data_IF_573844763998
#
_entry.id   IF_573844763998
#
_cell.length_a   1.000
_cell.length_b   1.000
_cell.length_c   1.000
_cell.angle_alpha   90.00
_cell.angle_beta   90.00
_cell.angle_gamma   90.00
#
_symmetry.space_group_name_H-M   'P 1'
#
loop_
_entity.id
_entity.type
_entity.pdbx_description
1 polymer ?
#
# COMPACT_ATOMS: atom_id res chain seq x y z
N UNK A 1 -7.61 24.99 -50.51
CA UNK A 1 -8.58 25.65 -51.37
C UNK A 1 -10.18 25.83 -50.45
N UNK A 2 -10.52 27.12 -50.22
CA UNK A 2 -12.11 26.81 -49.72
C UNK A 2 -13.22 26.45 -50.44
N UNK A 3 -13.65 25.34 -49.65
CA UNK A 3 -14.90 24.88 -51.02
C UNK A 3 -16.44 26.24 -51.05
N UNK A 4 -16.24 26.58 -52.58
CA UNK A 4 -17.72 28.17 -52.81
C UNK A 4 -18.78 27.50 -51.82
N UNK A 5 -19.04 28.62 -51.38
CA UNK A 5 -20.38 28.79 -50.82
C UNK A 5 -21.53 28.53 -51.88
N UNK A 6 -22.38 27.54 -51.44
CA UNK A 6 -23.65 27.14 -52.32
C UNK A 6 -24.77 28.78 -52.19
N UNK A 7 -25.37 28.94 -53.38
CA UNK A 7 -26.16 29.95 -53.46
C UNK A 7 -27.31 29.39 -53.95
N UNK A 8 -28.40 29.33 -53.44
CA UNK A 8 -29.72 28.94 -54.54
C UNK A 8 -30.60 30.44 -54.70
N UNK A 9 -30.61 31.01 -56.15
CA UNK A 9 -31.46 31.73 -56.75
C UNK A 9 -32.89 31.22 -57.14
N UNK A 10 -33.40 32.05 -56.63
CA UNK A 10 -35.27 31.60 -57.15
C UNK A 10 -35.95 32.81 -57.28
N UNK A 11 -36.46 32.56 -58.72
CA UNK A 11 -37.04 33.88 -59.44
C UNK A 11 -37.98 33.43 -60.51
N UNK A 12 -39.07 34.11 -60.72
CA UNK A 12 -40.04 33.24 -62.10
C UNK A 12 -39.29 33.89 -63.18
N UNK A 13 -38.67 35.20 -63.15
CA UNK A 13 -38.32 35.63 -64.40
C UNK A 13 -36.44 34.91 -64.61
N UNK A 14 -37.02 34.26 -65.86
CA UNK A 14 -35.37 33.42 -66.42
C UNK A 14 -34.08 34.41 -66.50
N UNK A 15 -34.55 35.51 -67.14
CA UNK A 15 -33.23 36.52 -67.51
C UNK A 15 -33.13 37.11 -65.92
N UNK A 16 -33.51 37.69 -65.22
CA UNK A 16 -33.31 37.98 -63.77
C UNK A 16 -32.18 36.44 -62.93
N UNK A 17 -32.70 35.56 -62.95
CA UNK A 17 -32.07 34.11 -62.41
C UNK A 17 -30.77 34.10 -62.98
N UNK A 18 -30.87 33.93 -64.47
CA UNK A 18 -29.26 33.72 -65.45
C UNK A 18 -28.36 35.33 -65.08
N UNK A 19 -29.26 36.52 -64.48
CA UNK A 19 -28.21 37.91 -64.60
C UNK A 19 -27.38 37.32 -63.24
N UNK A 20 -28.26 37.36 -62.39
CA UNK A 20 -27.58 36.99 -60.93
C UNK A 20 -26.84 36.15 -60.96
N UNK A 21 -27.24 34.34 -61.83
CA UNK A 21 -25.99 33.16 -61.08
C UNK A 21 -24.68 33.49 -61.83
N UNK A 22 -24.90 34.62 -63.33
CA UNK A 22 -23.64 35.10 -63.92
C UNK A 22 -22.75 35.52 -62.77
N UNK A 23 -23.03 37.06 -62.16
CA UNK A 23 -22.65 37.80 -61.15
C UNK A 23 -21.92 36.92 -59.98
N UNK A 24 -23.19 36.15 -59.62
CA UNK A 24 -22.68 35.18 -58.25
C UNK A 24 -21.36 33.81 -58.67
N UNK A 25 -21.50 33.94 -59.76
CA UNK A 25 -20.87 32.73 -60.21
C UNK A 25 -19.34 33.16 -60.27
N UNK A 26 -18.77 34.56 -61.37
CA UNK A 26 -18.29 35.62 -61.24
C UNK A 26 -17.26 35.65 -59.70
N UNK A 27 -17.84 35.98 -58.89
CA UNK A 27 -17.54 36.01 -57.63
C UNK A 27 -16.94 34.60 -56.83
N UNK A 28 -17.48 33.42 -57.58
CA UNK A 28 -16.80 32.54 -57.12
C UNK A 28 -17.73 31.40 -56.14
N UNK A 29 -18.56 31.84 -56.46
CA UNK A 29 -20.25 31.12 -55.36
C UNK A 29 -20.52 29.86 -56.46
N UNK A 30 -21.29 28.72 -55.79
CA UNK A 30 -21.58 27.47 -56.13
C UNK A 30 -23.07 28.08 -56.47
N UNK A 31 -23.57 28.38 -57.67
CA UNK A 31 -25.16 29.07 -57.65
C UNK A 31 -25.89 27.84 -58.03
N UNK A 32 -27.07 27.58 -57.50
CA UNK A 32 -28.25 27.20 -57.93
C UNK A 32 -29.29 27.59 -58.38
N UNK A 33 -30.11 27.30 -59.17
CA UNK A 33 -31.39 28.21 -59.33
C UNK A 33 -32.50 27.36 -59.95
N UNK A 34 -33.77 28.23 -59.59
CA UNK A 34 -35.06 27.49 -59.23
C UNK A 34 -35.89 28.45 -60.12
N UNK A 35 -36.72 28.31 -61.64
CA UNK A 35 -37.48 29.48 -61.76
C UNK A 35 -39.24 29.55 -61.19
N UNK A 36 -39.15 28.13 -60.20
CA UNK A 36 -40.05 27.68 -59.44
C UNK A 36 -40.20 27.88 -57.93
N UNK A 37 -41.09 28.26 -57.03
CA UNK A 37 -41.05 28.05 -55.67
C UNK A 37 -40.41 26.72 -54.88
N UNK A 38 -41.67 25.71 -55.63
CA UNK A 38 -41.70 24.35 -55.79
C UNK A 38 -40.70 23.74 -56.19
N UNK A 39 -39.94 23.86 -57.08
CA UNK A 39 -38.48 23.45 -57.42
C UNK A 39 -37.64 24.08 -56.20
N UNK A 40 -37.66 25.34 -55.54
CA UNK A 40 -36.83 25.77 -54.76
C UNK A 40 -36.74 24.94 -53.86
N UNK A 41 -38.08 24.32 -53.51
CA UNK A 41 -38.24 23.82 -51.95
C UNK A 41 -37.84 22.27 -51.86
N UNK A 42 -37.93 21.71 -53.15
CA UNK A 42 -37.33 20.38 -53.42
C UNK A 42 -35.84 20.49 -53.57
N UNK A 43 -35.54 21.52 -53.77
CA UNK A 43 -33.64 21.77 -53.82
C UNK A 43 -33.01 21.74 -52.72
N UNK A 44 -33.81 22.41 -51.75
CA UNK A 44 -33.77 22.84 -50.33
C UNK A 44 -33.76 21.12 -49.33
N UNK A 45 -34.92 20.48 -50.33
CA UNK A 45 -34.58 19.13 -49.19
C UNK A 45 -34.10 18.17 -49.97
N UNK A 46 -32.88 18.77 -51.19
CA UNK A 46 -32.33 17.47 -51.33
C UNK A 46 -30.66 18.04 -51.13
N UNK A 47 -30.61 19.42 -51.02
CA UNK A 47 -28.93 19.61 -50.41
C UNK A 47 -29.12 21.00 -49.46
N UNK A 48 -28.00 21.30 -49.10
CA UNK A 48 -27.67 22.25 -48.10
C UNK A 48 -27.38 23.35 -48.58
N UNK A 49 -27.86 24.80 -48.30
CA UNK A 49 -27.06 26.09 -49.32
C UNK A 49 -26.61 26.66 -48.14
N UNK A 50 -26.04 27.60 -48.21
CA UNK A 50 -25.26 28.78 -47.13
C UNK A 50 -25.65 30.48 -46.99
N UNK A 51 -26.64 30.33 -48.89
CA UNK A 51 -27.80 31.60 -48.68
C UNK A 51 -28.86 30.93 -49.82
N UNK A 52 -29.86 31.47 -50.09
CA UNK A 52 -31.15 31.73 -50.61
C UNK A 52 -31.54 33.06 -50.96
N UNK A 53 -31.39 33.37 -52.20
CA UNK A 53 -31.99 34.42 -52.89
C UNK A 53 -33.37 33.64 -53.17
N UNK A 54 -34.40 34.48 -52.71
CA UNK A 54 -35.67 34.56 -53.47
C UNK A 54 -36.49 35.35 -53.86
N UNK A 55 -37.02 35.37 -54.96
CA UNK A 55 -38.23 36.54 -54.78
C UNK A 55 -39.24 36.75 -54.34
N UNK A 56 -39.82 37.74 -53.53
CA UNK A 56 -40.99 37.56 -52.81
C UNK A 56 -42.61 36.94 -53.36
N UNK A 57 -42.38 37.03 -54.45
CA UNK A 57 -43.84 36.64 -55.37
C UNK A 57 -43.38 36.38 -56.79
N UNK A 58 -44.06 34.45 -56.83
CA UNK A 58 -43.44 33.76 -57.70
C UNK A 58 -44.95 32.90 -58.46
N UNK A 59 -44.73 32.87 -59.59
CA UNK A 59 -45.79 32.05 -60.21
C UNK A 59 -46.70 31.07 -59.70
N UNK A 60 -45.50 30.47 -58.68
CA UNK A 60 -46.57 29.23 -58.26
C UNK A 60 -46.40 29.40 -56.46
N UNK A 61 -46.41 30.48 -56.34
CA UNK A 61 -46.60 31.28 -54.73
C UNK A 61 -46.02 32.25 -54.26
N UNK A 62 -45.53 31.90 -53.21
CA UNK A 62 -44.90 33.34 -52.34
C UNK A 62 -43.85 32.92 -51.70
N UNK A 63 -42.46 33.66 -51.77
CA UNK A 63 -41.44 33.52 -51.58
C UNK A 63 -40.97 33.24 -50.34
N UNK A 64 -42.23 33.93 -49.68
CA UNK A 64 -42.31 33.55 -47.93
C UNK A 64 -42.27 31.80 -47.63
N UNK A 65 -42.97 31.10 -48.55
CA UNK A 65 -42.78 29.74 -47.99
C UNK A 65 -41.64 28.90 -48.35
N UNK A 66 -40.76 29.54 -49.45
CA UNK A 66 -39.23 29.15 -49.43
C UNK A 66 -38.35 29.70 -48.32
N UNK A 67 -38.74 30.45 -47.73
CA UNK A 67 -37.88 31.15 -46.78
C UNK A 67 -38.30 29.79 -45.24
N UNK A 68 -39.59 30.02 -45.18
CA UNK A 68 -40.26 28.54 -44.10
C UNK A 68 -39.44 27.42 -44.45
N UNK A 69 -39.28 26.84 -45.61
CA UNK A 69 -38.86 25.78 -46.05
C UNK A 69 -37.61 25.71 -45.59
N UNK A 70 -36.83 26.35 -45.62
CA UNK A 70 -34.96 26.72 -45.31
C UNK A 70 -35.15 26.85 -43.97
N UNK A 71 -36.00 27.62 -42.81
CA UNK A 71 -36.09 27.64 -41.51
C UNK A 71 -36.14 26.38 -40.91
N UNK A 72 -37.00 25.68 -41.76
CA UNK A 72 -37.41 23.73 -41.13
C UNK A 72 -36.49 23.24 -41.47
N UNK A 73 -35.86 23.24 -42.18
CA UNK A 73 -34.80 22.20 -43.06
C UNK A 73 -33.20 22.81 -42.22
N UNK A 74 -32.98 23.96 -42.61
CA UNK A 74 -31.64 24.28 -41.68
C UNK A 74 -31.76 26.01 -41.73
N UNK A 75 -32.08 25.72 -39.85
CA UNK A 75 -32.57 27.31 -39.52
C UNK A 75 -31.43 28.66 -39.29
N UNK A 76 -30.51 28.35 -40.24
CA UNK A 76 -29.13 28.65 -40.26
C UNK A 76 -28.26 28.89 -41.63
N UNK A 77 -29.20 28.40 -42.65
CA UNK A 77 -28.75 29.09 -44.16
C UNK A 77 -29.22 30.60 -43.96
N UNK A 78 -28.85 31.32 -44.36
CA UNK A 78 -29.14 32.90 -44.76
C UNK A 78 -29.89 33.06 -46.10
N UNK A 79 -31.44 33.75 -45.73
CA UNK A 79 -32.27 33.99 -46.78
C UNK A 79 -31.81 35.18 -47.04
N UNK A 80 -31.98 35.92 -48.19
CA UNK A 80 -32.10 37.04 -48.59
C UNK A 80 -33.63 37.16 -49.48
N UNK A 81 -34.59 38.09 -49.08
CA UNK A 81 -35.28 38.32 -49.98
C UNK A 81 -35.14 39.43 -51.51
N UNK A 82 -35.67 39.22 -52.72
CA UNK A 82 -35.58 39.93 -54.08
C UNK A 82 -37.28 40.57 -54.14
N UNK A 83 -37.62 41.72 -53.89
CA UNK A 83 -38.17 42.33 -54.41
C UNK A 83 -38.89 43.43 -55.61
N UNK A 84 -40.02 43.80 -56.18
CA UNK A 84 -39.81 44.45 -57.15
C UNK A 84 -40.13 45.94 -57.27
N UNK A 85 -41.59 45.63 -56.51
CA UNK A 85 -42.06 47.19 -56.07
C UNK A 85 -42.50 46.78 -54.12
N UNK A 86 -41.70 47.12 -53.56
CA UNK A 86 -41.41 46.69 -52.16
C UNK A 86 -43.00 47.92 -51.61
N UNK A 87 -43.93 47.39 -51.20
CA UNK A 87 -45.01 48.18 -49.98
C UNK A 87 -43.29 47.93 -48.40
N UNK A 88 -43.21 49.30 -47.98
CA UNK A 88 -42.30 48.93 -46.49
C UNK A 88 -43.30 47.82 -45.65
N UNK A 89 -44.44 47.15 -45.95
CA UNK A 89 -44.89 46.34 -45.26
C UNK A 89 -44.65 45.35 -45.39
N UNK A 90 -44.14 44.92 -46.69
CA UNK A 90 -43.78 43.42 -47.21
C UNK A 90 -42.24 43.46 -47.18
N UNK A 91 -41.49 43.99 -46.60
CA UNK A 91 -40.42 43.85 -46.55
C UNK A 91 -40.37 43.53 -45.09
N UNK A 92 -41.10 44.56 -44.48
CA UNK A 92 -41.09 44.31 -42.47
C UNK A 92 -41.78 43.23 -42.40
N UNK A 93 -42.55 42.17 -43.43
CA UNK A 93 -43.18 41.06 -42.62
C UNK A 93 -42.18 39.94 -43.44
N UNK A 94 -41.00 40.14 -44.24
CA UNK A 94 -40.02 39.01 -44.86
C UNK A 94 -39.37 39.13 -43.38
N UNK A 95 -38.96 39.86 -43.02
CA UNK A 95 -37.87 40.32 -41.70
C UNK A 95 -38.58 40.01 -40.46
N UNK A 96 -39.57 40.22 -40.10
CA UNK A 96 -39.95 39.38 -38.99
C UNK A 96 -40.72 37.98 -39.12
N UNK A 97 -40.79 37.54 -40.77
CA UNK A 97 -40.95 36.02 -40.67
C UNK A 97 -39.29 35.10 -40.76
N UNK A 98 -37.74 35.90 -40.58
CA UNK A 98 -36.73 35.72 -40.46
C UNK A 98 -35.67 35.66 -41.65
N UNK A 99 -36.39 36.57 -42.53
CA UNK A 99 -35.25 36.45 -43.40
C UNK A 99 -34.35 37.50 -43.15
N UNK A 100 -32.77 37.67 -43.85
CA UNK A 100 -31.68 38.22 -42.77
C UNK A 100 -31.70 39.64 -43.75
N UNK A 101 -32.23 39.87 -44.99
CA UNK A 101 -31.91 41.26 -45.37
C UNK A 101 -33.19 41.01 -46.75
N UNK A 102 -33.58 41.80 -47.31
CA UNK A 102 -34.04 42.12 -48.89
C UNK A 102 -32.88 42.79 -49.56
N UNK A 103 -33.82 43.01 -50.89
CA UNK A 103 -32.95 43.87 -52.23
C UNK A 103 -34.56 44.26 -53.00
N UNK A 104 -33.89 45.39 -53.54
CA UNK A 104 -35.14 45.75 -54.30
C UNK A 104 -34.12 45.77 -55.92
N UNK A 105 -35.70 45.01 -56.91
CA UNK A 105 -35.18 45.32 -58.47
C UNK A 105 -35.96 46.22 -58.85
N UNK A 106 -35.37 46.93 -59.97
CA UNK A 106 -33.95 46.13 -60.86
C UNK A 106 -32.82 46.89 -59.27
N UNK A 107 -31.79 45.78 -58.40
CA UNK A 107 -30.85 46.41 -57.88
C UNK A 107 -29.33 46.31 -58.71
N UNK A 108 -28.83 47.40 -58.04
CA UNK A 108 -27.14 47.73 -58.52
C UNK A 108 -26.73 46.39 -58.04
N UNK A 109 -25.56 46.11 -59.21
CA UNK A 109 -24.74 45.02 -59.05
C UNK A 109 -23.99 45.05 -58.05
N UNK A 110 -23.55 46.29 -57.25
CA UNK A 110 -22.99 46.32 -55.75
C UNK A 110 -23.64 46.06 -54.79
N UNK A 111 -24.62 46.59 -54.76
CA UNK A 111 -25.85 46.42 -54.00
C UNK A 111 -25.96 44.54 -52.98
N UNK A 112 -26.62 44.27 -54.61
CA UNK A 112 -26.51 42.09 -54.53
C UNK A 112 -25.20 41.53 -54.14
N UNK A 113 -24.02 42.39 -54.45
CA UNK A 113 -22.77 41.57 -53.90
C UNK A 113 -22.41 41.81 -52.31
N UNK A 114 -22.74 42.77 -52.29
CA UNK A 114 -22.34 43.25 -50.78
C UNK A 114 -23.48 42.67 -49.56
N UNK A 115 -25.01 42.68 -50.43
CA UNK A 115 -25.52 41.96 -49.54
C UNK A 115 -25.53 40.32 -49.22
N UNK A 116 -25.32 39.68 -50.58
CA UNK A 116 -24.72 38.19 -50.65
C UNK A 116 -23.52 38.25 -49.64
N UNK A 117 -22.53 38.90 -50.08
CA UNK A 117 -21.25 38.53 -49.44
C UNK A 117 -21.32 38.84 -47.76
N UNK A 118 -22.47 39.58 -47.21
CA UNK A 118 -22.85 40.23 -45.83
C UNK A 118 -23.29 38.67 -45.18
N UNK A 119 -24.30 38.03 -45.70
CA UNK A 119 -24.86 36.99 -45.98
C UNK A 119 -24.09 35.75 -45.32
N UNK A 120 -22.97 35.76 -46.46
CA UNK A 120 -22.32 34.16 -46.32
C UNK A 120 -21.41 34.36 -45.08
N UNK A 121 -20.73 35.36 -45.03
CA UNK A 121 -19.98 35.44 -43.73
C UNK A 121 -20.60 35.73 -42.52
N UNK A 122 -22.09 35.72 -42.18
CA UNK A 122 -22.89 35.54 -41.03
C UNK A 122 -22.88 34.05 -41.07
N UNK A 123 -23.40 33.48 -41.83
CA UNK A 123 -23.65 32.05 -42.34
C UNK A 123 -22.06 31.21 -41.52
N UNK A 124 -21.11 31.86 -42.05
CA UNK A 124 -19.96 31.38 -41.47
C UNK A 124 -19.39 30.99 -40.42
N UNK A 125 -19.69 32.64 -39.89
CA UNK A 125 -19.37 32.80 -38.08
C UNK A 125 -20.16 31.73 -37.40
N UNK A 126 -21.66 31.85 -37.84
CA UNK A 126 -22.44 31.24 -36.87
C UNK A 126 -22.27 29.75 -37.05
N UNK A 127 -21.49 29.28 -37.95
CA UNK A 127 -21.13 27.64 -38.27
C UNK A 127 -19.83 27.50 -37.37
N UNK A 128 -18.85 28.16 -37.78
CA UNK A 128 -17.54 28.41 -36.76
C UNK A 128 -18.19 28.54 -35.20
N UNK A 129 -18.85 29.48 -34.65
CA UNK A 129 -19.58 29.26 -33.39
C UNK A 129 -19.81 28.33 -32.55
N UNK A 130 -20.43 27.81 -33.81
CA UNK A 130 -21.19 26.14 -32.96
C UNK A 130 -20.00 25.16 -33.06
N UNK A 131 -19.41 25.02 -34.07
CA UNK A 131 -17.80 23.91 -33.88
C UNK A 131 -17.69 24.20 -32.60
N UNK A 132 -16.93 25.36 -32.49
CA UNK A 132 -16.13 25.63 -31.11
C UNK A 132 -17.13 25.75 -29.48
N UNK A 133 -18.33 25.91 -29.77
CA UNK A 133 -18.94 26.09 -28.50
C UNK A 133 -18.89 23.87 -28.22
N UNK A 134 -19.20 23.33 -29.71
CA UNK A 134 -19.17 22.06 -29.52
C UNK A 134 -17.55 21.23 -28.75
N UNK A 135 -16.73 21.66 -29.33
CA UNK A 135 -15.00 21.65 -28.91
C UNK A 135 -14.60 21.86 -27.76
N UNK A 136 -15.29 23.00 -27.28
CA UNK A 136 -15.10 23.69 -26.04
C UNK A 136 -16.31 22.80 -24.63
N UNK A 137 -17.06 22.03 -25.14
CA UNK A 137 -17.89 21.19 -24.22
C UNK A 137 -17.46 19.50 -24.45
N UNK A 138 -16.53 19.41 -25.32
CA UNK A 138 -15.84 17.70 -25.28
C UNK A 138 -14.73 18.50 -24.60
N UNK A 139 -14.18 19.50 -24.62
CA UNK A 139 -12.74 19.39 -23.63
C UNK A 139 -13.08 19.51 -22.18
N UNK A 140 -14.60 20.48 -21.80
CA UNK A 140 -14.51 20.19 -20.75
C UNK A 140 -14.91 19.17 -20.03
N UNK A 141 -15.79 18.07 -20.46
CA UNK A 141 -16.45 17.01 -20.04
C UNK A 141 -14.93 16.07 -19.78
N UNK A 142 -13.69 16.29 -21.00
CA UNK A 142 -12.62 15.24 -20.56
C UNK A 142 -11.93 16.30 -19.10
N UNK A 143 -11.89 17.21 -18.78
CA UNK A 143 -10.90 18.30 -17.76
C UNK A 143 -11.80 17.52 -16.78
N UNK A 144 -13.11 17.44 -16.58
CA UNK A 144 -14.01 16.57 -15.47
C UNK A 144 -14.23 15.26 -15.09
N UNK A 145 -13.76 14.32 -15.72
CA UNK A 145 -13.41 12.94 -16.44
C UNK A 145 -11.88 13.06 -15.57
N UNK A 146 -10.89 13.82 -16.33
CA UNK A 146 -9.36 13.61 -15.39
C UNK A 146 -9.14 14.32 -13.93
N UNK A 147 -9.98 15.36 -13.62
CA UNK A 147 -10.26 16.06 -12.44
C UNK A 147 -10.76 15.23 -11.01
N UNK A 148 -11.69 14.03 -11.98
CA UNK A 148 -12.55 13.03 -11.06
C UNK A 148 -11.42 11.87 -10.68
N UNK A 149 -10.80 11.37 -11.85
CA UNK A 149 -9.58 9.93 -11.61
C UNK A 149 -8.61 10.77 -11.23
N UNK A 150 -8.50 11.88 -10.84
CA UNK A 150 -6.95 12.61 -10.24
C UNK A 150 -7.39 12.62 -8.46
N UNK A 151 -9.11 13.16 -8.51
CA UNK A 151 -9.14 13.24 -7.15
C UNK A 151 -9.11 11.42 -7.01
N UNK A 152 -9.98 10.56 -6.78
CA UNK A 152 -9.48 9.37 -6.73
C UNK A 152 -7.95 8.71 -6.38
N UNK A 153 -6.95 9.10 -7.17
CA UNK A 153 -5.42 8.93 -6.96
C UNK A 153 -5.12 9.20 -5.86
N UNK A 154 -5.75 11.12 -6.00
CA UNK A 154 -5.32 11.71 -4.62
C UNK A 154 -5.51 11.20 -3.11
N UNK A 155 -6.85 10.69 -3.16
CA UNK A 155 -7.68 9.63 -1.98
C UNK A 155 -6.87 8.54 -1.97
N UNK A 156 -6.44 7.99 -2.91
CA UNK A 156 -6.00 6.37 -2.59
C UNK A 156 -4.08 6.54 -1.90
N UNK A 157 -3.67 7.46 -2.39
CA UNK A 157 -2.25 7.89 -2.67
C UNK A 157 -2.45 8.04 -0.88
N UNK A 158 -3.78 8.98 -0.19
CA UNK A 158 -3.08 9.37 0.59
C UNK A 158 -3.43 8.77 1.63
N UNK A 159 -4.48 7.64 1.82
CA UNK A 159 -4.93 6.60 2.86
C UNK A 159 -3.61 5.41 3.13
N UNK A 160 -2.82 5.40 1.48
CA UNK A 160 -1.29 4.35 1.69
C UNK A 160 -0.79 5.10 2.94
N UNK A 161 -0.34 6.47 2.35
CA UNK A 161 0.30 7.36 3.14
C UNK A 161 0.04 7.35 4.73
N UNK A 162 -0.94 7.64 5.18
CA UNK A 162 -1.71 7.56 6.60
C UNK A 162 -1.80 5.73 6.90
N UNK A 163 -1.74 5.08 6.09
CA UNK A 163 -1.27 3.47 6.70
C UNK A 163 0.26 3.60 6.72
N UNK A 164 0.99 4.21 6.44
CA UNK A 164 2.84 3.73 6.42
C UNK A 164 2.79 4.99 7.26
N UNK A 165 2.51 5.71 7.42
CA UNK A 165 2.57 6.67 8.60
C UNK A 165 2.57 5.45 9.83
N UNK A 166 1.34 5.22 10.46
CA UNK A 166 0.72 4.44 11.18
C UNK A 166 2.03 3.58 12.04
N UNK A 167 2.27 2.70 10.75
CA UNK A 167 3.38 1.50 10.72
C UNK A 167 4.28 2.08 11.02
N UNK A 168 5.21 3.27 10.54
CA UNK A 168 6.19 3.92 11.23
C UNK A 168 6.65 4.32 12.74
N UNK A 169 5.27 5.15 13.03
CA UNK A 169 5.23 5.38 14.67
C UNK A 169 4.78 4.06 15.46
N UNK A 170 4.42 2.88 15.11
CA UNK A 170 4.76 1.91 15.63
C UNK A 170 5.91 0.76 15.90
N UNK A 171 6.41 1.09 14.63
CA UNK A 171 7.80 1.08 14.58
C UNK A 171 9.05 1.55 15.43
N UNK A 172 8.59 3.08 15.64
CA UNK A 172 9.44 4.01 16.81
C UNK A 172 8.79 3.82 17.96
N UNK A 173 7.87 3.61 17.87
CA UNK A 173 7.56 3.26 19.64
C UNK A 173 8.35 1.94 19.90
N UNK A 174 8.41 0.92 19.74
CA UNK A 174 8.47 -0.01 19.53
C UNK A 174 10.17 -0.39 20.15
N UNK A 175 11.08 0.77 18.70
CA UNK A 175 12.19 1.04 19.04
C UNK A 175 12.59 1.90 20.44
N UNK A 176 12.22 3.13 20.95
CA UNK A 176 12.20 3.57 21.83
C UNK A 176 11.86 2.61 22.97
N UNK A 177 10.56 1.91 22.99
CA UNK A 177 10.82 0.87 24.60
C UNK A 177 12.27 0.14 24.59
N UNK A 178 11.95 -0.13 23.49
CA UNK A 178 13.31 -1.13 23.47
C UNK A 178 14.80 -0.74 23.83
N UNK A 179 15.38 0.57 23.52
CA UNK A 179 16.15 1.17 23.56
C UNK A 179 15.85 1.79 25.61
N UNK A 180 15.12 1.84 26.14
CA UNK A 180 14.31 2.58 26.85
C UNK A 180 14.48 0.99 28.09
N UNK A 181 14.16 -0.22 27.98
CA UNK A 181 14.36 -1.52 28.74
C UNK A 181 16.00 -2.03 28.58
N UNK A 182 16.55 -1.62 27.51
CA UNK A 182 18.03 -1.97 27.34
C UNK A 182 19.26 -1.33 28.29
N UNK A 183 18.75 0.33 28.59
CA UNK A 183 19.83 1.04 29.25
C UNK A 183 19.27 1.06 30.77
N UNK A 184 17.74 0.42 31.34
CA UNK A 184 17.50 0.12 32.54
C UNK A 184 18.14 -1.58 32.74
N UNK A 185 17.85 -2.09 32.36
CA UNK A 185 18.63 -3.42 32.14
C UNK A 185 20.31 -3.77 32.61
N UNK A 186 20.80 -2.61 31.53
CA UNK A 186 22.48 -2.86 31.18
C UNK A 186 22.38 -1.64 32.72
N UNK A 187 21.56 -0.67 33.06
CA UNK A 187 22.16 0.02 34.22
C UNK A 187 21.70 -0.75 35.96
N UNK A 188 20.95 -1.33 36.10
CA UNK A 188 21.07 -2.39 37.35
C UNK A 188 22.44 -2.98 37.90
N UNK A 189 22.49 -4.09 36.81
CA UNK A 189 24.31 -4.47 36.98
C UNK A 189 25.53 -3.74 37.04
N UNK A 190 25.31 -2.93 36.54
CA UNK A 190 26.55 -1.54 36.25
C UNK A 190 26.63 -1.24 37.61
N UNK A 191 25.16 -0.71 38.25
CA UNK A 191 24.94 0.22 39.28
C UNK A 191 25.43 -0.54 40.51
N UNK A 192 24.78 -1.91 41.04
CA UNK A 192 25.04 -3.09 41.56
C UNK A 192 26.88 -3.55 41.71
N UNK A 193 27.41 -3.66 40.54
CA UNK A 193 28.87 -3.71 40.29
C UNK A 193 29.82 -2.85 41.14
N UNK A 194 29.46 -1.70 40.34
CA UNK A 194 30.19 -0.36 40.55
C UNK A 194 29.94 -0.30 42.38
N UNK A 195 29.23 -0.47 43.25
CA UNK A 195 28.37 0.03 44.61
C UNK A 195 29.26 -1.42 45.46
N UNK A 196 29.28 -2.23 44.97
CA UNK A 196 29.76 -3.52 45.65
C UNK A 196 31.39 -3.42 45.53
N UNK A 197 32.03 -3.18 44.37
CA UNK A 197 33.73 -2.52 44.06
C UNK A 197 34.29 -1.79 45.02
N UNK A 198 33.26 -0.54 45.17
CA UNK A 198 33.74 0.68 45.99
C UNK A 198 33.49 0.31 47.36
N UNK A 199 32.67 -0.61 47.90
CA UNK A 199 32.66 -1.36 49.18
C UNK A 199 33.62 -1.87 49.44
N UNK A 200 34.36 -2.62 48.63
CA UNK A 200 35.58 -3.17 48.51
C UNK A 200 37.12 -2.92 48.65
N UNK A 201 36.92 -2.06 47.59
CA UNK A 201 37.96 -1.35 48.10
C UNK A 201 38.27 -0.86 49.03
N UNK A 202 36.80 0.36 49.83
CA UNK A 202 37.47 1.18 50.69
C UNK A 202 37.58 0.18 51.84
N UNK A 203 37.00 -1.26 51.97
CA UNK A 203 37.32 -2.00 53.26
C UNK A 203 38.78 -2.74 53.26
N UNK A 204 39.22 -2.95 51.78
CA UNK A 204 41.01 -3.06 51.26
C UNK A 204 41.78 -2.20 52.33
N UNK A 205 41.13 -0.83 51.47
CA UNK A 205 42.18 0.65 52.16
C UNK A 205 42.20 0.54 53.87
N UNK A 206 41.21 0.08 54.14
CA UNK A 206 41.47 0.19 56.24
C UNK A 206 42.34 -0.87 56.03
N UNK A 207 42.42 -2.32 55.93
CA UNK A 207 42.91 -3.34 55.90
C UNK A 207 44.69 -3.18 55.47
N UNK A 208 45.12 -2.24 54.71
CA UNK A 208 46.29 -2.26 54.58
C UNK A 208 46.68 -0.51 55.59
N UNK A 209 45.74 -0.28 56.32
CA UNK A 209 46.31 0.99 57.32
C UNK A 209 46.30 -0.12 58.81
N UNK A 210 45.63 -1.35 59.31
CA UNK A 210 45.45 -1.65 60.71
C UNK A 210 46.07 -3.36 60.50
N UNK A 211 46.97 -3.76 61.33
CA UNK A 211 47.94 -4.39 61.63
C UNK A 211 47.63 -5.53 62.41
N UNK A 212 46.71 -5.94 62.59
CA UNK A 212 45.93 -7.14 63.63
C UNK A 212 44.50 -8.18 63.40
N UNK A 213 44.37 -9.08 64.06
CA UNK A 213 43.67 -10.27 63.80
C UNK A 213 42.40 -10.59 63.20
N UNK A 214 41.87 -9.16 63.02
CA UNK A 214 40.48 -9.35 62.19
C UNK A 214 40.32 -9.66 60.69
N UNK A 215 41.83 -9.93 60.15
CA UNK A 215 41.97 -9.63 58.92
C UNK A 215 40.80 -10.82 58.24
N UNK A 216 40.83 -12.12 58.71
CA UNK A 216 39.75 -13.01 58.15
C UNK A 216 38.46 -12.97 57.74
N UNK A 217 38.24 -12.04 58.51
CA UNK A 217 36.19 -11.89 58.49
C UNK A 217 36.20 -10.63 57.57
N UNK A 218 37.45 -9.61 57.13
CA UNK A 218 36.97 -8.78 56.32
C UNK A 218 37.56 -9.53 54.77
N UNK A 219 38.53 -10.07 54.80
CA UNK A 219 38.70 -10.82 53.66
C UNK A 219 37.28 -11.54 53.30
N UNK A 220 36.86 -12.43 53.92
CA UNK A 220 35.28 -13.32 53.70
C UNK A 220 34.47 -12.01 53.01
N UNK A 221 33.96 -10.87 53.68
CA UNK A 221 33.28 -9.95 53.14
C UNK A 221 33.60 -9.64 52.25
N UNK A 222 35.11 -9.06 51.52
CA UNK A 222 35.48 -8.73 50.13
C UNK A 222 35.24 -9.92 49.13
N UNK A 223 35.51 -10.94 49.43
CA UNK A 223 35.37 -12.22 48.65
C UNK A 223 33.67 -12.44 48.46
N UNK A 224 32.97 -12.60 49.06
CA UNK A 224 31.04 -12.07 49.14
C UNK A 224 30.77 -11.25 48.13
N UNK A 225 31.25 -9.53 48.45
CA UNK A 225 31.48 -8.77 47.52
C UNK A 225 31.68 -9.00 45.67
N UNK A 226 33.38 -9.55 45.53
CA UNK A 226 33.58 -9.89 44.23
C UNK A 226 32.91 -10.99 43.78
N UNK A 227 32.15 -12.22 44.57
CA UNK A 227 31.14 -12.64 44.09
C UNK A 227 30.03 -12.45 43.26
N UNK A 228 29.83 -11.66 44.22
CA UNK A 228 28.81 -11.00 43.71
C UNK A 228 28.88 -9.71 41.95
N UNK A 229 30.00 -8.62 42.16
CA UNK A 229 30.53 -8.91 40.78
C UNK A 229 30.27 -9.56 40.15
N UNK A 230 31.17 -10.37 40.18
CA UNK A 230 30.91 -12.05 39.39
C UNK A 230 30.13 -12.16 38.26
N UNK A 231 29.28 -12.67 39.47
CA UNK A 231 27.85 -12.91 39.04
C UNK A 231 26.93 -11.47 38.29
N UNK A 232 27.17 -10.29 38.81
CA UNK A 232 26.67 -9.22 37.63
C UNK A 232 27.43 -9.25 36.75
N UNK A 233 28.75 -9.05 36.20
CA UNK A 233 29.48 -9.53 34.80
C UNK A 233 28.58 -10.22 33.79
N UNK A 234 28.46 -12.09 34.66
CA UNK A 234 27.79 -12.70 33.46
C UNK A 234 26.57 -12.55 33.67
N UNK A 235 25.64 -11.28 34.06
CA UNK A 235 24.08 -11.22 34.35
C UNK A 235 24.35 -9.93 32.84
N UNK A 236 25.12 -9.20 32.79
CA UNK A 236 25.44 -8.16 31.79
C UNK A 236 25.98 -8.84 30.56
N UNK A 237 27.08 -9.75 30.05
CA UNK A 237 27.23 -10.70 29.33
C UNK A 237 25.75 -11.16 28.26
N UNK A 238 24.87 -12.12 29.03
CA UNK A 238 24.04 -12.52 28.83
C UNK A 238 23.15 -11.27 28.30
N UNK A 239 23.13 -10.57 28.77
CA UNK A 239 21.75 -9.43 28.05
C UNK A 239 22.54 -8.88 26.82
N UNK A 240 23.98 -8.45 26.99
CA UNK A 240 24.28 -8.35 25.33
C UNK A 240 24.33 -9.04 24.15
N UNK A 241 24.38 -10.36 24.63
CA UNK A 241 24.09 -11.13 23.62
C UNK A 241 22.79 -11.44 23.33
N UNK A 242 21.42 -11.60 24.17
CA UNK A 242 20.35 -11.23 23.90
C UNK A 242 20.12 -10.36 23.03
N UNK A 243 20.72 -9.26 23.26
CA UNK A 243 20.49 -7.69 22.46
C UNK A 243 20.93 -7.88 20.94
N UNK A 244 22.19 -8.75 20.62
CA UNK A 244 22.90 -8.81 19.52
C UNK A 244 22.04 -10.01 18.81
N UNK A 245 21.47 -10.94 19.28
CA UNK A 245 20.46 -12.12 18.68
C UNK A 245 19.43 -11.04 18.22
N UNK A 246 18.61 -10.28 19.19
CA UNK A 246 17.65 -9.61 18.92
C UNK A 246 17.80 -9.18 17.39
N UNK A 247 19.18 -8.16 17.50
CA UNK A 247 19.68 -7.33 16.17
C UNK A 247 19.55 -7.80 15.06
N UNK A 248 20.72 -9.03 15.07
CA UNK A 248 21.00 -10.60 13.90
C UNK A 248 19.46 -10.51 13.40
N UNK A 249 18.84 -10.92 14.64
CA UNK A 249 17.23 -11.23 14.24
C UNK A 249 16.38 -10.70 13.08
N UNK A 250 16.65 -8.99 13.69
CA UNK A 250 15.75 -8.43 12.88
C UNK A 250 16.44 -7.87 11.50
N UNK A 251 18.05 -7.93 11.03
CA UNK A 251 18.50 -7.55 10.35
C UNK A 251 18.29 -8.80 9.14
N UNK A 252 18.09 -10.14 9.45
CA UNK A 252 17.97 -10.88 8.93
C UNK A 252 19.30 -11.94 8.86
N UNK A 253 20.38 -11.53 9.70
CA UNK A 253 22.03 -12.01 9.41
C UNK A 253 21.93 -13.22 10.37
N UNK A 254 21.10 -13.90 11.08
CA UNK A 254 21.25 -15.22 11.78
C UNK A 254 21.47 -15.88 10.54
N UNK A 255 23.51 -16.65 10.78
CA UNK A 255 23.86 -17.86 9.81
C UNK A 255 23.62 -18.88 10.76
N UNK A 256 22.53 -19.61 10.17
CA UNK A 256 22.29 -20.98 10.61
C UNK A 256 23.28 -21.90 10.20
N UNK A 257 23.74 -23.16 10.98
CA UNK A 257 24.92 -24.12 10.75
C UNK A 257 24.26 -25.28 10.80
N UNK A 258 23.38 -25.87 9.32
CA UNK A 258 22.40 -26.85 9.41
C UNK A 258 23.50 -28.08 9.51
N UNK A 259 23.01 -28.86 10.59
CA UNK A 259 23.66 -30.57 10.22
C UNK A 259 22.65 -31.42 11.04
N UNK A 260 23.03 -32.78 11.05
CA UNK A 260 22.34 -33.53 11.43
C UNK A 260 22.35 -34.37 13.18
N UNK A 261 21.14 -33.55 13.83
CA UNK A 261 21.12 -33.51 15.19
C UNK A 261 20.02 -34.42 16.14
N UNK A 262 20.37 -35.35 16.63
CA UNK A 262 19.41 -35.97 17.66
C UNK A 262 19.09 -35.47 18.41
N UNK A 263 17.67 -34.97 18.70
CA UNK A 263 16.92 -33.81 19.48
C UNK A 263 16.99 -34.56 20.69
N UNK A 264 16.51 -36.23 20.86
CA UNK A 264 16.28 -36.74 21.89
C UNK A 264 17.75 -36.33 22.71
N UNK A 265 19.05 -37.04 22.24
CA UNK A 265 20.09 -36.89 22.95
C UNK A 265 20.50 -35.26 23.50
N UNK A 266 20.44 -34.76 22.25
CA UNK A 266 20.05 -32.85 23.08
C UNK A 266 19.26 -32.43 24.22
N UNK A 267 18.23 -32.81 24.07
CA UNK A 267 17.23 -32.81 25.42
C UNK A 267 17.85 -33.43 26.85
N UNK A 268 18.38 -34.33 26.58
CA UNK A 268 18.81 -35.22 27.49
C UNK A 268 20.20 -34.36 28.31
N UNK A 269 21.31 -33.89 27.38
CA UNK A 269 22.62 -33.11 27.80
C UNK A 269 21.74 -31.54 28.55
N UNK A 270 21.17 -30.93 27.59
CA UNK A 270 20.40 -30.09 28.36
C UNK A 270 19.53 -30.23 29.66
N UNK A 271 18.77 -31.77 29.87
CA UNK A 271 18.24 -31.44 31.17
C UNK A 271 19.18 -32.18 32.18
N UNK A 272 20.29 -32.70 31.87
CA UNK A 272 21.34 -33.39 32.89
C UNK A 272 22.22 -32.32 32.99
N UNK A 273 22.22 -31.13 32.34
CA UNK A 273 23.31 -29.76 32.80
C UNK A 273 22.50 -28.79 33.47
N UNK A 274 21.06 -28.70 33.15
CA UNK A 274 20.07 -27.85 34.22
C UNK A 274 19.59 -28.86 35.49
N UNK A 275 19.75 -29.83 35.70
CA UNK A 275 19.40 -30.60 36.35
C UNK A 275 20.55 -29.99 37.97
N UNK A 276 22.00 -29.70 37.57
CA UNK A 276 23.01 -29.45 38.14
C UNK A 276 22.97 -27.63 38.62
N UNK A 277 22.17 -27.22 38.26
CA UNK A 277 21.62 -25.46 38.72
C UNK A 277 20.40 -25.51 39.65
N UNK A 278 19.39 -26.35 39.79
CA UNK A 278 18.81 -26.68 40.83
C UNK A 278 18.76 -27.97 41.49
N UNK A 279 17.86 -27.81 43.06
CA UNK A 279 18.02 -28.64 43.87
C UNK A 279 16.55 -29.15 44.21
N UNK A 280 15.48 -28.00 43.63
CA UNK A 280 14.38 -28.08 43.88
C UNK A 280 12.85 -28.51 42.78
N UNK A 281 13.83 -28.92 41.54
CA UNK A 281 12.82 -29.70 40.68
C UNK A 281 13.90 -31.03 40.21
N UNK A 282 12.95 -31.77 39.90
CA UNK A 282 13.81 -33.32 39.15
C UNK A 282 13.12 -33.03 37.58
N UNK A 283 14.33 -33.00 36.98
CA UNK A 283 14.33 -32.65 35.45
C UNK A 283 14.45 -34.25 34.61
N UNK A 284 13.26 -34.87 33.91
CA UNK A 284 13.14 -35.92 33.69
C UNK A 284 13.27 -35.51 31.76
N UNK A 285 13.65 -36.77 30.74
CA UNK A 285 13.32 -36.61 29.18
C UNK A 285 12.94 -37.91 29.04
N UNK A 286 11.61 -38.01 28.52
CA UNK A 286 10.94 -39.14 27.71
C UNK A 286 11.23 -39.30 26.56
N UNK A 287 11.33 -40.21 25.52
CA UNK A 287 11.56 -40.45 24.23
C UNK A 287 10.85 -41.96 23.87
N UNK A 288 10.35 -41.31 23.37
CA UNK A 288 9.65 -42.76 21.81
C UNK A 288 10.58 -43.04 20.85
N UNK A 289 11.65 -42.21 20.63
CA UNK A 289 12.40 -42.57 19.16
C UNK A 289 14.01 -41.73 19.33
N UNK A 290 14.81 -41.85 18.67
CA UNK A 290 15.85 -41.35 18.42
C UNK A 290 15.88 -40.28 16.79
N UNK A 291 15.26 -39.17 16.96
CA UNK A 291 15.07 -38.74 15.76
C UNK A 291 15.82 -37.68 15.15
N UNK A 292 16.67 -38.20 14.62
CA UNK A 292 17.89 -37.21 13.67
C UNK A 292 16.79 -36.15 12.78
N UNK A 293 17.11 -34.98 13.00
CA UNK A 293 16.79 -33.98 11.59
C UNK A 293 17.63 -32.55 11.89
N UNK A 294 17.14 -32.49 10.29
CA UNK A 294 18.39 -31.34 9.80
C UNK A 294 18.27 -29.85 10.52
N UNK A 295 19.34 -29.79 11.62
CA UNK A 295 18.66 -28.55 12.38
C UNK A 295 20.22 -27.73 12.79
N UNK A 296 20.22 -26.29 13.06
CA UNK A 296 21.15 -25.78 13.83
C UNK A 296 21.46 -26.43 15.26
N UNK A 297 22.19 -27.22 15.90
CA UNK A 297 21.79 -27.69 17.39
C UNK A 297 22.20 -26.22 18.39
N UNK A 298 23.12 -25.65 18.23
CA UNK A 298 23.52 -24.24 19.38
C UNK A 298 22.21 -23.37 19.33
N UNK A 299 21.44 -23.25 17.97
CA UNK A 299 20.22 -22.49 18.39
C UNK A 299 19.24 -23.47 18.75
N UNK A 300 19.21 -24.47 18.56
CA UNK A 300 18.43 -25.63 19.12
C UNK A 300 18.68 -25.68 20.77
N UNK A 301 19.36 -25.66 21.15
CA UNK A 301 19.97 -26.02 22.55
C UNK A 301 19.73 -24.40 23.35
N UNK A 302 19.97 -23.06 22.52
CA UNK A 302 19.17 -22.27 23.16
C UNK A 302 17.62 -22.37 23.05
N UNK A 303 17.14 -22.71 22.21
CA UNK A 303 15.26 -22.81 22.66
C UNK A 303 15.22 -23.94 24.11
N UNK A 304 16.07 -24.67 23.93
CA UNK A 304 15.55 -25.81 25.24
C UNK A 304 15.77 -24.87 26.37
N UNK A 305 17.44 -24.58 26.07
CA UNK A 305 17.81 -23.99 27.53
C UNK A 305 16.94 -23.03 27.84
N UNK A 306 16.28 -22.15 27.28
CA UNK A 306 15.12 -21.03 27.73
C UNK A 306 13.54 -21.60 28.40
N UNK A 307 13.10 -22.90 27.72
CA UNK A 307 12.05 -23.48 27.88
C UNK A 307 13.03 -23.72 29.43
N UNK A 308 13.29 -24.25 29.35
CA UNK A 308 14.10 -25.37 30.72
C UNK A 308 14.31 -24.38 31.82
N UNK A 309 14.84 -23.40 31.26
CA UNK A 309 15.00 -22.10 32.47
C UNK A 309 13.79 -21.64 33.07
N UNK A 310 12.90 -21.34 32.44
CA UNK A 310 11.76 -20.40 32.06
C UNK A 310 10.52 -21.38 33.30
N UNK A 311 10.64 -23.07 32.62
CA UNK A 311 10.24 -23.56 33.47
C UNK A 311 10.52 -23.78 35.14
N UNK A 312 12.03 -23.99 35.61
CA UNK A 312 12.57 -23.67 36.86
C UNK A 312 12.42 -22.13 37.59
N UNK A 313 11.98 -21.27 36.68
CA UNK A 313 11.97 -19.67 37.34
C UNK A 313 10.61 -19.43 37.73
N UNK A 314 9.76 -20.09 37.09
CA UNK A 314 8.20 -19.55 37.08
C UNK A 314 7.31 -20.76 37.79
N UNK A 315 8.18 -21.83 38.41
CA UNK A 315 8.04 -22.67 39.43
C UNK A 315 8.33 -22.85 40.59
N UNK A 316 8.59 -21.35 41.71
CA UNK A 316 9.47 -21.38 42.80
C UNK A 316 8.66 -22.64 43.54
N UNK A 317 7.88 -23.31 43.77
CA UNK A 317 7.50 -24.14 44.77
C UNK A 317 8.15 -25.69 44.38
N UNK A 318 9.47 -25.72 43.70
CA UNK A 318 9.76 -26.92 42.77
C UNK A 318 8.68 -28.04 41.77
N UNK A 319 8.81 -29.18 42.36
CA UNK A 319 8.42 -29.94 41.66
C UNK A 319 9.04 -30.79 39.77
N UNK A 320 8.45 -31.53 39.66
CA UNK A 320 8.97 -32.55 38.25
C UNK A 320 8.75 -31.44 37.15
N UNK A 321 9.63 -31.28 36.41
CA UNK A 321 9.97 -30.79 35.19
C UNK A 321 9.79 -32.22 34.14
N UNK A 322 9.07 -32.04 32.95
CA UNK A 322 9.06 -33.23 31.86
C UNK A 322 9.65 -32.80 30.39
N UNK A 323 10.75 -33.35 29.98
CA UNK A 323 10.71 -32.50 28.76
C UNK A 323 10.91 -34.47 27.87
N UNK A 324 9.72 -34.11 26.72
CA UNK A 324 9.17 -34.84 25.91
C UNK A 324 9.30 -34.76 24.93
N UNK A 325 9.83 -35.68 23.92
CA UNK A 325 10.61 -35.94 22.84
C UNK A 325 9.27 -37.17 22.34
N UNK A 326 9.04 -36.81 20.98
CA UNK A 326 8.40 -37.49 20.35
C UNK A 326 8.36 -37.45 18.55
N UNK A 327 8.71 -38.14 18.09
CA UNK A 327 8.67 -38.22 16.61
C UNK A 327 7.90 -38.87 15.75
N UNK A 328 7.39 -38.30 14.56
CA UNK A 328 6.46 -39.02 13.52
C UNK A 328 7.07 -38.39 12.48
N UNK A 329 6.47 -39.60 10.96
CA UNK A 329 6.92 -38.93 9.33
C UNK A 329 7.17 -37.70 9.14
N UNK A 330 6.30 -36.52 9.90
CA UNK A 330 6.85 -35.20 9.65
C UNK A 330 7.51 -34.64 10.44
N UNK A 331 8.29 -35.12 11.32
CA UNK A 331 8.69 -34.28 12.21
C UNK A 331 9.21 -34.50 13.62
N UNK A 332 9.67 -33.89 14.39
CA UNK A 332 10.01 -33.89 15.62
C UNK A 332 9.08 -33.12 16.53
N UNK A 333 8.38 -33.43 17.82
CA UNK A 333 7.67 -32.68 18.88
C UNK A 333 8.30 -32.53 19.99
N UNK A 334 8.91 -31.34 20.22
CA UNK A 334 9.37 -31.36 22.13
C UNK A 334 8.56 -30.37 22.44
N UNK A 335 7.76 -30.88 24.00
CA UNK A 335 7.48 -30.60 25.06
C UNK A 335 7.73 -30.75 26.60
N UNK A 336 7.89 -29.47 26.84
CA UNK A 336 8.69 -28.95 28.03
C UNK A 336 7.50 -28.43 29.10
N UNK A 337 7.33 -29.42 30.21
CA UNK A 337 6.48 -29.71 31.02
C UNK A 337 6.31 -29.06 32.48
N UNK A 338 5.97 -27.77 33.30
CA UNK A 338 6.44 -27.68 34.49
C UNK A 338 5.04 -27.82 35.15
N UNK A 339 5.02 -27.62 36.90
CA UNK A 339 3.92 -27.57 37.64
C UNK A 339 4.08 -26.07 38.15
N UNK A 340 4.18 -24.94 37.10
CA UNK A 340 4.66 -23.53 38.39
C UNK A 340 3.26 -22.68 38.11
N UNK A 341 3.15 -21.02 38.28
CA UNK A 341 2.47 -20.53 38.65
C UNK A 341 1.43 -20.70 37.04
N UNK A 342 1.41 -20.93 36.27
CA UNK A 342 0.50 -20.88 35.38
C UNK A 342 0.53 -19.86 34.30
N UNK A 343 -0.15 -19.65 33.18
CA UNK A 343 -0.44 -18.64 32.56
C UNK A 343 -1.82 -18.26 31.62
N UNK A 344 -2.00 -17.39 32.10
CA UNK A 344 -3.67 -16.64 31.49
C UNK A 344 -4.28 -16.89 30.48
N UNK A 345 -5.14 -17.34 29.78
CA UNK A 345 -5.44 -17.90 28.58
C UNK A 345 -5.76 -16.62 27.97
N UNK A 346 -5.65 -15.25 28.25
CA UNK A 346 -5.47 -13.96 27.58
C UNK A 346 -3.77 -13.66 26.94
N UNK A 347 -2.73 -13.98 27.66
CA UNK A 347 -1.55 -13.96 27.79
C UNK A 347 -0.86 -14.76 27.02
N UNK A 348 -0.90 -16.05 26.47
CA UNK A 348 -0.47 -17.02 25.67
C UNK A 348 -0.44 -16.31 24.19
N UNK A 349 -0.66 -15.54 23.65
CA UNK A 349 -0.60 -15.19 22.76
C UNK A 349 0.51 -14.18 22.28
N UNK A 350 0.61 -13.16 23.70
CA UNK A 350 1.47 -12.46 23.96
C UNK A 350 2.45 -12.38 24.75
N UNK A 351 2.99 -13.69 25.09
CA UNK A 351 4.27 -14.16 25.78
C UNK A 351 5.09 -14.06 24.71
N UNK A 352 4.79 -14.87 23.41
CA UNK A 352 5.98 -14.53 22.67
C UNK A 352 6.51 -13.44 21.62
N UNK A 353 5.79 -12.29 22.33
CA UNK A 353 6.04 -11.07 21.36
C UNK A 353 7.23 -10.56 22.09
N UNK A 354 7.89 -9.37 21.50
CA UNK A 354 8.90 -8.50 22.08
C UNK A 354 8.69 -7.95 23.41
N UNK A 355 9.29 -8.27 24.25
CA UNK A 355 9.90 -7.44 25.68
C UNK A 355 8.57 -7.90 26.56
N UNK A 356 7.63 -9.16 25.95
CA UNK A 356 6.65 -8.87 26.71
C UNK A 356 7.34 -9.37 28.15
N UNK A 357 5.93 -8.92 28.87
CA UNK A 357 6.11 -9.42 30.76
C UNK A 357 4.88 -9.73 31.57
N UNK A 358 4.48 -10.56 32.26
CA UNK A 358 3.34 -10.51 32.64
C UNK A 358 3.29 -9.56 33.85
N UNK A 359 1.50 -8.66 34.37
CA UNK A 359 1.54 -8.01 34.94
C UNK A 359 1.23 -8.40 36.68
N UNK A 360 1.02 -9.87 36.04
CA UNK A 360 1.70 -10.17 37.88
C UNK A 360 3.15 -9.85 38.59
N UNK A 361 2.63 -10.05 39.98
CA UNK A 361 4.09 -9.68 40.83
C UNK A 361 4.93 -10.84 40.99
N UNK A 362 4.23 -12.09 40.85
CA UNK A 362 5.06 -13.39 41.34
C UNK A 362 6.37 -13.53 40.10
N UNK A 363 5.52 -13.11 39.09
CA UNK A 363 6.23 -12.89 37.40
C UNK A 363 7.41 -11.99 37.56
N UNK A 364 7.04 -10.98 37.62
CA UNK A 364 7.38 -9.66 37.69
C UNK A 364 8.94 -9.64 38.14
N UNK A 365 8.74 -10.47 39.51
CA UNK A 365 9.87 -10.70 40.35
C UNK A 365 11.61 -11.53 39.80
N UNK A 366 10.80 -12.14 38.87
CA UNK A 366 11.53 -13.27 37.67
C UNK A 366 12.56 -12.22 36.62
N UNK A 367 13.82 -12.33 37.17
CA UNK A 367 14.72 -11.04 36.45
C UNK A 367 14.69 -11.67 34.85
N UNK A 368 14.18 -11.36 34.05
CA UNK A 368 14.84 -11.01 32.07
C UNK A 368 14.05 -9.91 31.59
N UNK A 369 14.80 -9.96 29.99
CA UNK A 369 14.17 -8.66 29.45
C UNK A 369 12.82 -8.97 28.77
N UNK A 370 12.34 -10.29 29.15
CA UNK A 370 11.05 -10.68 27.81
C UNK A 370 11.39 -11.13 27.04
N UNK A 371 12.99 -11.49 26.26
CA UNK A 371 13.74 -11.75 24.98
C UNK A 371 13.62 -13.19 25.14
N UNK A 372 13.78 -13.90 25.77
CA UNK A 372 13.82 -15.31 25.31
C UNK A 372 12.86 -16.16 24.91
N UNK A 373 11.51 -16.11 25.02
CA UNK A 373 10.41 -16.78 24.14
C UNK A 373 10.14 -16.38 22.87
N UNK A 374 10.55 -14.82 22.63
CA UNK A 374 10.86 -14.26 21.06
C UNK A 374 12.02 -14.74 20.18
N UNK A 375 13.17 -15.27 21.03
CA UNK A 375 13.76 -15.51 20.10
C UNK A 375 13.99 -16.75 19.99
N UNK A 376 13.44 -17.76 20.82
CA UNK A 376 12.80 -19.24 20.66
C UNK A 376 11.72 -19.31 19.81
N UNK A 377 11.11 -18.15 19.19
CA UNK A 377 10.01 -18.39 18.63
C UNK A 377 10.80 -17.94 17.02
N UNK A 378 11.76 -17.03 16.80
CA UNK A 378 12.08 -17.18 15.62
C UNK A 378 13.28 -18.37 15.43
N UNK A 379 13.52 -18.21 15.93
CA UNK A 379 14.94 -19.62 16.04
C UNK A 379 14.11 -20.89 15.20
N UNK A 380 12.64 -21.49 15.84
CA UNK A 380 12.19 -22.46 15.24
C UNK A 380 11.57 -22.00 14.38
N UNK A 381 10.95 -20.70 13.90
CA UNK A 381 10.27 -20.16 12.52
C UNK A 381 11.37 -20.41 11.57
N UNK A 382 12.47 -19.94 12.13
CA UNK A 382 13.36 -20.39 10.77
C UNK A 382 13.70 -22.07 10.24
N UNK A 383 13.68 -22.77 11.31
CA UNK A 383 14.06 -23.91 10.80
C UNK A 383 12.33 -24.89 10.25
N UNK A 384 11.58 -23.65 9.76
CA UNK A 384 10.11 -24.11 9.43
C UNK A 384 8.96 -24.71 10.31
N UNK A 385 9.42 -24.57 11.58
CA UNK A 385 8.56 -25.26 12.65
C UNK A 385 8.00 -24.12 13.16
N UNK A 386 6.88 -24.96 14.40
CA UNK A 386 5.49 -23.89 15.35
C UNK A 386 6.40 -24.08 16.44
N UNK A 387 6.00 -22.97 17.40
CA UNK A 387 5.95 -22.95 18.89
C UNK A 387 5.16 -22.43 19.75
N UNK A 388 4.16 -22.75 20.33
CA UNK A 388 2.82 -22.52 21.27
C UNK A 388 3.23 -22.96 22.89
N UNK A 389 2.25 -22.47 23.36
CA UNK A 389 1.83 -23.04 24.74
C UNK A 389 1.13 -23.08 24.95
N UNK A 390 0.53 -24.20 25.82
CA UNK A 390 -0.80 -24.74 26.75
C UNK A 390 -0.77 -24.07 28.32
N UNK A 391 -1.42 -23.87 29.00
CA UNK A 391 -1.67 -23.42 30.60
C UNK A 391 -2.93 -23.64 31.42
N UNK A 392 -2.98 -23.68 31.99
CA UNK A 392 -4.20 -23.55 33.68
C UNK A 392 -3.26 -22.78 34.56
N UNK A 393 -4.05 -21.65 34.90
CA UNK A 393 -3.35 -20.59 36.29
C UNK A 393 -3.55 -21.79 37.46
N UNK A 394 -2.50 -22.02 37.99
CA UNK A 394 -1.61 -22.44 39.46
C UNK A 394 -1.51 -24.13 38.95
N UNK A 395 -1.67 -24.53 38.10
CA UNK A 395 -1.58 -26.02 37.87
C UNK A 395 -0.22 -26.09 36.67
N UNK A 396 0.41 -25.52 36.24
CA UNK A 396 1.32 -24.79 35.41
C UNK A 396 1.48 -25.03 33.63
N UNK A 397 2.59 -25.32 32.90
CA UNK A 397 2.49 -24.62 31.82
C UNK A 397 3.15 -25.98 30.98
N UNK A 398 2.81 -26.32 29.55
CA UNK A 398 3.46 -26.87 29.02
C UNK A 398 3.61 -26.40 27.59
N UNK A 399 4.96 -25.93 27.10
CA UNK A 399 5.40 -25.48 25.84
C UNK A 399 5.77 -26.72 24.79
N UNK A 400 5.65 -26.43 23.51
CA UNK A 400 5.60 -26.98 22.65
C UNK A 400 5.96 -26.61 21.58
N UNK A 401 6.91 -27.14 20.66
CA UNK A 401 8.15 -26.67 19.60
C UNK A 401 7.62 -27.96 18.82
N UNK A 402 7.64 -27.67 17.68
CA UNK A 402 7.66 -28.54 16.08
C UNK A 402 8.72 -28.64 15.68
N UNK A 403 8.80 -29.11 14.92
CA UNK A 403 10.22 -29.01 13.79
C UNK A 403 10.35 -29.82 12.57
N UNK A 404 10.35 -29.74 11.54
CA UNK A 404 9.98 -30.65 10.67
C UNK A 404 11.50 -31.52 10.16
N UNK A 405 11.38 -32.79 9.81
CA UNK A 405 12.90 -33.45 9.65
C UNK A 405 14.02 -32.47 8.65
N UNK A 406 13.71 -31.67 7.83
CA UNK A 406 14.13 -30.99 6.92
C UNK A 406 13.70 -29.50 6.63
N UNK A 407 14.24 -28.24 7.37
CA UNK A 407 14.26 -26.96 7.32
C UNK A 407 13.63 -26.28 5.69
N UNK A 408 12.42 -25.69 5.61
CA UNK A 408 12.25 -25.19 4.32
C UNK A 408 13.32 -24.45 3.91
N UNK A 409 14.42 -24.46 2.99
CA UNK A 409 15.14 -23.72 2.73
C UNK A 409 16.68 -24.13 3.13
N UNK A 410 16.71 -25.50 3.99
CA UNK A 410 17.99 -26.03 3.90
C UNK A 410 18.56 -26.68 2.91
N UNK A 411 19.37 -26.15 2.02
CA UNK A 411 20.39 -27.46 0.70
C UNK A 411 21.08 -28.18 1.30
N UNK A 412 20.83 -29.31 1.34
CA UNK A 412 21.50 -30.53 1.66
C UNK A 412 22.62 -30.92 1.41
N UNK A 413 23.71 -30.54 2.31
CA UNK A 413 25.27 -30.24 0.95
C UNK A 413 25.07 -32.39 0.26
N UNK A 414 25.19 -32.65 -0.63
CA UNK A 414 25.54 -33.06 -1.48
C UNK A 414 26.11 -34.53 -0.35
N UNK A 415 25.37 -35.84 -0.53
CA UNK A 415 26.19 -36.65 0.26
C UNK A 415 27.55 -37.04 -0.77
N UNK A 416 28.70 -37.00 0.04
CA UNK A 416 30.20 -37.56 -0.35
C UNK A 416 30.26 -38.61 -1.53
N UNK A 417 30.10 -38.69 -2.99
CA UNK A 417 30.03 -39.93 -3.52
C UNK A 417 30.83 -40.44 -3.01
N UNK A 418 30.17 -42.03 -2.18
CA UNK A 418 31.62 -43.22 -1.85
C UNK A 418 32.36 -43.41 -3.37
N UNK A 419 33.52 -43.35 -3.52
CA UNK A 419 34.47 -43.97 -4.83
C UNK A 419 34.32 -44.81 -4.57
N UNK A 420 33.31 -45.76 -5.31
CA UNK A 420 33.24 -47.42 -6.03
C UNK A 420 33.79 -47.26 -7.26
N UNK A 421 35.04 -48.38 -7.29
CA UNK A 421 36.11 -48.25 -8.25
C UNK A 421 35.85 -48.21 -9.30
N UNK A 422 36.63 -48.14 -10.27
CA UNK A 422 37.03 -49.13 -11.48
C UNK A 422 37.92 -48.78 -12.48
N UNK A 423 39.26 -49.18 -12.19
CA UNK A 423 39.97 -49.87 -13.31
C UNK A 423 41.72 -50.37 -12.64
#
# INVERSE_FOLDING_TARGET
MREPARVLVVDDEESVVVTIKAILQLDGYEVSTSTTGAGARAMIREREYDLVLTDLRLEDGDGLDVLRAVRERTPETVTIMLTGYASLESAIQALRAGAYDYLIKPSEVEELRSTVARGIERRRLGQELRARIADLESANREIADLNTSLQRRIDEATAELKQRYEQLQELDRTKSQFLSMASHELKTPITAMSGFLQVALRRMRRMSEDRDSAASEEIRSVLEQLEIVYRQTGKLARLIDELLDVSRIQTGRIEFHYADVDIGELANEVATRMQLTTTAHEIAVTRDSTPTIVADRDHLEQVLNNLVTNAIKYSPRGGPITIEVRSDERGVRVAVKDKGIGIPKKELDAIFGLFYRSPDRAARDAAGMGLGLYISREIVSRHGGEIWAESVPAEGSTFFVTLPLVPVGATQPEPARSGAATS
#
